data_IF_955403164659
#
_entry.id   IF_955403164659
#
_cell.length_a   1.000
_cell.length_b   1.000
_cell.length_c   1.000
_cell.angle_alpha   90.00
_cell.angle_beta   90.00
_cell.angle_gamma   90.00
#
_symmetry.space_group_name_H-M   'P 1'
#
loop_
_entity.id
_entity.type
_entity.pdbx_description
1 polymer ?
#
# COMPACT_ATOMS: atom_id res chain seq x y z
N UNK A 1 -16.79 -69.94 -51.89
CA UNK A 1 -15.99 -69.69 -52.82
C UNK A 1 -15.91 -68.85 -53.63
N UNK A 2 -15.38 -67.39 -53.44
CA UNK A 2 -15.78 -66.29 -54.33
C UNK A 2 -14.61 -64.97 -54.10
N UNK A 3 -13.98 -65.52 -55.25
CA UNK A 3 -12.47 -64.85 -55.58
C UNK A 3 -13.23 -63.11 -56.29
N UNK A 4 -12.79 -62.01 -55.72
CA UNK A 4 -13.30 -60.86 -55.99
C UNK A 4 -11.72 -60.04 -56.67
N UNK A 5 -11.73 -59.78 -57.59
CA UNK A 5 -10.74 -58.98 -57.99
C UNK A 5 -10.04 -57.35 -57.65
N UNK A 6 -8.68 -57.25 -57.48
CA UNK A 6 -8.16 -56.13 -57.04
C UNK A 6 -9.18 -54.65 -58.00
N UNK A 7 -9.28 -53.47 -57.58
CA UNK A 7 -9.38 -52.36 -58.33
C UNK A 7 -8.46 -51.58 -58.59
N UNK A 8 -8.07 -51.27 -59.80
CA UNK A 8 -6.97 -50.28 -60.09
C UNK A 8 -7.32 -49.57 -60.12
N UNK A 9 -7.56 -48.27 -59.61
CA UNK A 9 -8.32 -46.52 -59.91
C UNK A 9 -7.03 -45.65 -58.38
N UNK A 10 -6.38 -45.18 -59.17
CA UNK A 10 -5.91 -43.53 -58.43
C UNK A 10 -5.30 -43.61 -57.17
N UNK A 11 -4.08 -43.90 -57.13
CA UNK A 11 -2.83 -42.81 -57.54
C UNK A 11 -3.37 -41.36 -56.97
N UNK A 12 -3.49 -40.97 -55.58
CA UNK A 12 -4.03 -39.48 -55.58
C UNK A 12 -2.69 -38.67 -54.71
N UNK A 13 -1.89 -38.05 -55.96
CA UNK A 13 -1.01 -37.48 -54.92
C UNK A 13 -1.56 -36.69 -53.83
N UNK A 14 -0.79 -36.63 -52.48
CA UNK A 14 -0.70 -35.96 -51.55
C UNK A 14 -0.06 -34.60 -51.41
N UNK A 15 -0.69 -33.80 -51.98
CA UNK A 15 0.51 -32.19 -51.80
C UNK A 15 0.30 -31.98 -50.58
N UNK A 16 1.17 -31.47 -49.91
CA UNK A 16 1.63 -30.92 -48.89
C UNK A 16 0.12 -30.37 -47.90
N UNK A 17 -0.45 -30.63 -46.85
CA UNK A 17 -1.65 -29.96 -46.00
C UNK A 17 -0.95 -28.85 -45.85
N UNK A 18 -1.76 -27.69 -46.38
CA UNK A 18 -1.52 -26.29 -46.06
C UNK A 18 -1.28 -25.74 -44.31
N UNK A 19 -0.42 -25.74 -43.69
CA UNK A 19 -0.02 -25.34 -42.18
C UNK A 19 -1.38 -24.69 -41.82
N UNK A 20 -2.91 -24.82 -41.00
CA UNK A 20 -3.33 -24.22 -40.49
C UNK A 20 -2.59 -23.43 -39.36
N UNK A 21 -1.51 -22.65 -38.97
CA UNK A 21 -1.98 -21.78 -38.08
C UNK A 21 -2.75 -21.65 -37.87
N UNK A 22 -3.22 -21.57 -36.11
CA UNK A 22 -3.98 -21.27 -35.25
C UNK A 22 -3.80 -20.49 -35.10
N UNK A 23 -5.27 -19.30 -34.69
CA UNK A 23 -4.96 -17.95 -34.44
C UNK A 23 -4.14 -17.98 -32.90
N UNK A 24 -3.46 -17.48 -32.98
CA UNK A 24 -2.66 -17.38 -31.72
C UNK A 24 -2.72 -15.97 -31.54
N UNK A 25 -3.58 -15.71 -31.02
CA UNK A 25 -4.54 -14.00 -30.48
C UNK A 25 -5.15 -14.56 -29.43
N UNK A 26 -3.97 -15.44 -28.33
CA UNK A 26 -4.58 -15.55 -27.00
C UNK A 26 -3.17 -14.20 -26.31
N UNK A 27 -3.64 -12.91 -26.05
CA UNK A 27 -2.73 -11.99 -25.43
C UNK A 27 -2.21 -12.79 -24.47
N UNK A 28 -0.63 -12.60 -24.52
CA UNK A 28 -0.09 -12.96 -22.71
C UNK A 28 -0.89 -12.20 -21.60
N UNK A 29 -0.89 -12.69 -20.99
CA UNK A 29 -1.27 -12.36 -19.58
C UNK A 29 -0.16 -11.46 -18.54
N UNK A 30 -0.31 -10.37 -19.03
CA UNK A 30 0.26 -9.14 -18.07
C UNK A 30 1.08 -8.32 -19.06
N UNK A 31 0.66 -7.71 -20.00
CA UNK A 31 1.10 -6.28 -21.00
C UNK A 31 0.64 -5.22 -20.10
N UNK A 32 1.18 -4.19 -19.91
CA UNK A 32 0.39 -3.00 -19.24
C UNK A 32 0.18 -2.46 -21.27
N UNK A 33 -1.22 -1.94 -20.43
CA UNK A 33 -1.58 -1.24 -21.88
C UNK A 33 -0.91 0.09 -21.94
N UNK A 34 -0.72 0.33 -23.34
CA UNK A 34 0.47 1.61 -23.93
C UNK A 34 -0.52 2.90 -23.68
N UNK A 35 -2.04 3.19 -22.90
CA UNK A 35 -2.34 4.06 -22.99
C UNK A 35 -2.87 4.72 -21.66
N UNK A 36 -1.94 4.20 -20.73
CA UNK A 36 -1.86 4.68 -19.72
C UNK A 36 -2.96 4.24 -18.47
N UNK A 37 -3.72 3.17 -18.39
CA UNK A 37 -4.73 2.91 -17.95
C UNK A 37 -4.34 1.41 -16.88
N UNK A 38 -4.56 2.05 -15.79
CA UNK A 38 -4.24 0.67 -14.83
C UNK A 38 -4.52 -0.50 -15.44
N UNK A 39 -3.91 -1.81 -15.10
CA UNK A 39 -4.11 -2.50 -15.79
C UNK A 39 -5.41 -3.52 -15.15
N UNK A 40 -6.43 -4.15 -15.68
CA UNK A 40 -7.55 -4.93 -15.72
C UNK A 40 -6.89 -6.20 -14.51
N UNK A 41 -7.72 -6.15 -13.62
CA UNK A 41 -7.66 -7.53 -12.65
C UNK A 41 -9.10 -7.98 -12.00
N UNK A 42 -9.29 -9.42 -11.77
CA UNK A 42 -10.65 -9.99 -11.44
C UNK A 42 -10.47 -9.69 -9.80
N UNK A 43 -11.48 -9.51 -9.32
CA UNK A 43 -12.11 -9.26 -7.91
C UNK A 43 -11.53 -11.02 -7.20
N UNK A 44 -10.76 -10.96 -6.17
CA UNK A 44 -11.10 -12.48 -5.77
C UNK A 44 -12.11 -13.08 -4.81
N UNK A 45 -12.71 -12.16 -4.46
CA UNK A 45 -14.35 -12.08 -3.76
C UNK A 45 -15.15 -12.30 -4.84
N UNK A 46 -15.95 -11.57 -6.12
CA UNK A 46 -16.67 -11.73 -6.54
C UNK A 46 -16.08 -12.35 -7.91
N UNK A 47 -14.82 -12.49 -8.57
CA UNK A 47 -14.83 -12.85 -10.28
C UNK A 47 -15.07 -11.44 -10.91
N UNK A 48 -15.25 -10.38 -10.66
CA UNK A 48 -15.97 -9.36 -11.57
C UNK A 48 -14.69 -8.44 -11.79
N UNK A 49 -14.27 -8.37 -13.14
CA UNK A 49 -13.26 -7.44 -13.85
C UNK A 49 -13.09 -6.09 -13.49
N UNK A 50 -12.56 -5.33 -12.85
CA UNK A 50 -12.46 -3.85 -12.39
C UNK A 50 -10.91 -3.84 -12.79
N UNK A 51 -10.45 -2.23 -13.30
CA UNK A 51 -9.70 -1.63 -13.52
C UNK A 51 -8.91 -1.23 -12.04
N UNK A 52 -7.49 -1.63 -11.79
CA UNK A 52 -7.19 -1.42 -10.66
C UNK A 52 -7.09 0.25 -10.23
N UNK A 53 -7.65 0.25 -9.00
CA UNK A 53 -7.80 1.96 -8.63
C UNK A 53 -6.36 1.97 -7.51
N UNK A 54 -5.87 3.37 -7.96
CA UNK A 54 -4.10 3.25 -7.05
C UNK A 54 -4.44 3.42 -5.50
N UNK A 55 -3.92 2.81 -4.78
CA UNK A 55 -3.96 2.92 -3.40
C UNK A 55 -3.98 4.70 -3.12
N UNK A 56 -4.72 5.17 -2.68
CA UNK A 56 -4.59 7.09 -2.16
C UNK A 56 -3.76 7.51 -0.85
N UNK A 57 -3.40 5.79 -0.31
CA UNK A 57 -1.92 6.03 0.43
C UNK A 57 -0.90 6.76 1.02
N UNK A 58 -0.44 7.43 -0.55
CA UNK A 58 0.68 7.73 -0.40
C UNK A 58 2.14 7.08 -0.82
N UNK A 59 2.00 5.75 -0.96
CA UNK A 59 2.57 5.01 -1.05
C UNK A 59 3.10 4.51 -2.77
N UNK A 60 2.20 5.05 -3.20
CA UNK A 60 2.45 5.33 -4.51
C UNK A 60 2.52 4.20 -5.85
N UNK A 61 2.79 2.63 -4.99
CA UNK A 61 2.91 1.80 -5.56
C UNK A 61 2.01 0.47 -5.76
N UNK A 62 1.17 0.57 -5.28
CA UNK A 62 -0.13 -0.44 -4.77
C UNK A 62 -1.36 0.03 -5.25
N UNK A 63 -2.08 -1.40 -6.01
CA UNK A 63 -3.65 -1.31 -6.05
C UNK A 63 -4.47 -2.12 -5.15
N UNK A 64 -5.54 -1.91 -5.09
CA UNK A 64 -6.38 -2.47 -4.14
C UNK A 64 -6.91 -3.90 -4.89
N UNK A 65 -6.54 -5.14 -3.69
CA UNK A 65 -6.73 -6.48 -4.19
C UNK A 65 -8.17 -6.89 -4.02
N UNK A 66 -9.54 -6.19 -3.61
CA UNK A 66 -10.64 -6.42 -3.60
C UNK A 66 -11.42 -5.09 -4.54
N UNK A 67 -12.97 -5.88 -5.32
CA UNK A 67 -13.10 -4.27 -5.95
C UNK A 67 -13.81 -3.56 -4.18
N UNK A 68 -14.32 -2.06 -4.90
CA UNK A 68 -14.80 -1.06 -3.83
C UNK A 68 -16.06 -1.57 -2.99
N UNK A 69 -16.83 -2.56 -3.66
CA UNK A 69 -18.02 -3.19 -2.86
C UNK A 69 -17.50 -4.32 -2.12
N UNK A 70 -16.32 -5.13 -2.15
CA UNK A 70 -16.11 -6.43 -1.79
C UNK A 70 -15.30 -5.83 -0.36
N UNK A 71 -14.45 -4.49 -0.60
CA UNK A 71 -13.28 -4.21 0.16
C UNK A 71 -14.45 -3.69 0.80
N UNK A 72 -15.51 -3.04 1.09
CA UNK A 72 -16.27 -2.43 1.86
C UNK A 72 -17.27 -3.21 2.32
N UNK A 73 -17.54 -4.04 1.99
CA UNK A 73 -18.24 -5.78 2.75
C UNK A 73 -17.23 -5.83 3.78
N UNK A 74 -16.11 -6.68 3.44
CA UNK A 74 -15.19 -7.25 3.81
C UNK A 74 -14.83 -6.35 5.23
N UNK A 75 -14.56 -4.70 5.37
CA UNK A 75 -14.35 -3.89 6.14
C UNK A 75 -15.84 -3.29 6.82
N UNK A 76 -16.86 -3.80 6.47
CA UNK A 76 -17.69 -3.65 7.58
C UNK A 76 -17.93 -4.97 8.02
N UNK A 77 -17.83 -6.17 7.33
CA UNK A 77 -17.66 -7.44 8.29
C UNK A 77 -16.58 -7.39 9.28
N UNK A 78 -15.89 -7.37 8.84
CA UNK A 78 -14.42 -6.83 9.93
C UNK A 78 -14.62 -6.27 11.32
N UNK A 79 -15.36 -5.27 11.14
CA UNK A 79 -16.21 -4.32 11.93
C UNK A 79 -17.24 -4.67 13.06
N UNK A 80 -17.77 -5.26 12.45
CA UNK A 80 -19.03 -5.87 12.72
C UNK A 80 -18.85 -7.32 14.29
N UNK A 81 -17.46 -8.00 13.47
CA UNK A 81 -17.01 -9.37 14.28
C UNK A 81 -16.30 -9.03 15.19
N UNK A 82 -15.20 -7.23 15.25
CA UNK A 82 -15.12 -6.91 16.24
C UNK A 82 -15.33 -5.45 16.63
N UNK A 83 -16.62 -5.37 17.47
CA UNK A 83 -16.99 -4.08 18.00
C UNK A 83 -15.90 -3.58 19.15
N UNK A 84 -15.64 -2.28 19.01
CA UNK A 84 -14.84 -1.65 20.34
C UNK A 84 -12.98 -2.09 20.02
N UNK A 85 -13.19 -2.83 18.91
CA UNK A 85 -11.49 -2.98 18.59
C UNK A 85 -10.95 -1.59 18.34
N UNK A 86 -11.28 -1.05 17.73
CA UNK A 86 -11.12 0.29 17.43
C UNK A 86 -10.91 0.94 18.50
N UNK A 87 -11.84 1.22 19.58
CA UNK A 87 -11.80 1.90 20.52
C UNK A 87 -10.72 1.41 21.72
N UNK A 88 -10.43 0.14 21.69
CA UNK A 88 -9.65 -0.38 22.81
C UNK A 88 -8.34 0.03 22.76
N UNK A 89 -7.82 -0.46 21.07
CA UNK A 89 -6.63 -0.37 20.37
C UNK A 89 -6.36 1.27 20.68
N UNK A 90 -7.29 2.39 20.64
CA UNK A 90 -7.04 3.43 20.61
C UNK A 90 -6.86 4.24 21.99
N UNK A 91 -7.44 3.32 23.10
CA UNK A 91 -7.29 3.37 24.52
C UNK A 91 -6.06 2.85 25.02
N UNK A 92 -5.85 2.02 24.42
CA UNK A 92 -4.05 1.16 24.93
C UNK A 92 -3.34 2.28 24.10
N UNK A 93 -3.21 3.13 22.87
CA UNK A 93 -2.18 3.90 22.76
C UNK A 93 -2.44 5.17 22.99
N UNK A 94 -3.86 5.63 23.75
CA UNK A 94 -4.06 6.98 24.86
C UNK A 94 -2.74 6.53 26.12
N UNK A 95 -3.45 5.24 26.73
CA UNK A 95 -2.63 5.03 27.95
C UNK A 95 -1.09 4.51 28.24
N UNK A 96 -0.92 4.36 26.96
CA UNK A 96 0.65 3.47 26.71
C UNK A 96 1.57 5.53 26.52
N UNK A 97 0.81 6.21 25.44
CA UNK A 97 1.64 8.01 25.25
C UNK A 97 1.09 8.64 25.73
N UNK A 98 1.27 8.69 27.24
CA UNK A 98 -0.15 9.75 27.21
C UNK A 98 0.62 11.30 27.31
N UNK A 99 1.95 11.85 27.21
CA UNK A 99 2.94 12.86 26.67
C UNK A 99 2.28 12.99 25.57
N UNK A 100 2.76 12.48 24.77
CA UNK A 100 1.73 12.52 22.87
C UNK A 100 0.43 12.84 22.53
N UNK A 101 -0.52 12.38 23.48
CA UNK A 101 -1.32 12.28 23.68
C UNK A 101 -1.91 13.68 24.31
N UNK A 102 -1.38 14.17 25.61
CA UNK A 102 -1.00 15.85 25.72
C UNK A 102 -0.82 16.70 25.02
N UNK A 103 -0.09 16.47 24.16
CA UNK A 103 0.88 17.18 23.21
C UNK A 103 0.06 17.56 22.12
N UNK A 104 -1.02 16.76 21.09
CA UNK A 104 -1.83 16.59 20.48
C UNK A 104 -3.07 17.19 21.11
N UNK A 105 -3.54 17.30 22.23
CA UNK A 105 -4.62 17.69 22.53
C UNK A 105 -3.94 19.40 23.05
N UNK A 106 -3.62 19.80 23.58
CA UNK A 106 -2.72 21.08 23.69
C UNK A 106 -2.78 21.94 22.06
N UNK A 107 -2.32 21.52 21.34
CA UNK A 107 -2.36 22.10 19.86
C UNK A 107 -3.80 21.99 19.08
N UNK A 108 -4.74 21.40 19.31
CA UNK A 108 -5.77 21.03 19.03
C UNK A 108 -6.73 22.21 19.80
N UNK A 109 -6.13 22.40 21.61
CA UNK A 109 -6.51 23.61 21.83
C UNK A 109 -6.62 25.16 21.50
N UNK A 110 -4.87 24.61 21.08
CA UNK A 110 -4.87 26.42 20.28
C UNK A 110 -4.95 26.63 19.45
N UNK A 111 -5.31 25.84 17.96
CA UNK A 111 -5.69 25.76 16.86
C UNK A 111 -7.21 26.48 17.27
N UNK A 112 -7.97 25.75 17.89
CA UNK A 112 -9.58 26.23 18.40
C UNK A 112 -9.44 27.55 18.55
N UNK A 113 -8.69 27.77 19.65
CA UNK A 113 -8.77 29.14 20.28
C UNK A 113 -8.13 30.25 19.72
N UNK A 114 -7.26 29.68 18.52
CA UNK A 114 -6.53 30.70 17.21
C UNK A 114 -4.96 31.44 18.58
N UNK A 115 -5.10 30.85 19.21
CA UNK A 115 -3.63 31.07 19.81
C UNK A 115 -2.46 30.58 19.43
N UNK A 116 -2.96 29.51 18.16
CA UNK A 116 -1.99 28.84 17.12
C UNK A 116 -2.24 28.87 15.96
N UNK A 117 -1.75 29.54 14.72
CA UNK A 117 -2.34 29.42 13.46
C UNK A 117 -1.39 28.14 12.72
N UNK A 118 -2.29 27.92 11.57
CA UNK A 118 -1.61 26.69 10.52
C UNK A 118 -0.37 26.98 10.08
N UNK A 119 0.64 26.80 10.02
CA UNK A 119 1.83 27.49 8.96
C UNK A 119 1.57 26.17 7.49
N UNK A 120 2.26 27.02 6.16
CA UNK A 120 2.51 26.16 5.59
C UNK A 120 4.20 24.79 5.96
N UNK A 121 3.93 23.65 4.99
CA UNK A 121 4.98 22.47 5.15
C UNK A 121 6.47 23.07 4.95
N UNK A 122 7.33 23.16 5.87
CA UNK A 122 7.76 23.50 5.95
C UNK A 122 9.54 23.37 5.31
N UNK A 123 8.83 22.34 4.39
CA UNK A 123 9.84 21.58 3.46
C UNK A 123 9.61 22.12 2.25
N UNK A 124 7.99 22.17 1.59
CA UNK A 124 7.57 22.96 -0.10
C UNK A 124 6.68 24.15 -0.05
N UNK A 125 6.46 24.32 1.79
CA UNK A 125 5.48 25.52 1.47
C UNK A 125 4.10 25.40 0.95
N UNK A 126 3.55 24.01 1.09
CA UNK A 126 1.89 23.81 0.79
C UNK A 126 1.97 24.19 1.62
N UNK A 127 0.39 24.60 1.82
CA UNK A 127 -1.11 24.80 2.64
C UNK A 127 -1.86 23.72 2.78
N UNK A 128 -1.68 22.51 2.28
CA UNK A 128 -2.71 22.13 1.70
C UNK A 128 -2.21 20.63 2.71
N UNK A 129 -3.77 20.34 3.49
CA UNK A 129 -3.04 18.58 4.48
C UNK A 129 -1.84 18.66 5.18
N UNK A 130 -1.65 19.86 5.99
CA UNK A 130 -0.88 19.82 6.46
C UNK A 130 -0.78 19.91 8.05
N UNK A 131 0.10 18.67 8.98
CA UNK A 131 -0.25 18.47 9.90
C UNK A 131 0.81 18.61 11.03
N UNK A 132 0.56 19.05 11.92
CA UNK A 132 1.75 19.08 13.33
C UNK A 132 2.62 17.99 13.36
N UNK A 133 4.00 18.49 13.32
CA UNK A 133 4.95 17.54 13.81
C UNK A 133 5.55 18.02 14.91
N UNK A 134 5.98 17.01 16.07
CA UNK A 134 6.84 17.51 17.25
C UNK A 134 7.63 16.57 17.19
N UNK A 135 9.04 17.18 17.51
CA UNK A 135 10.11 16.70 17.81
C UNK A 135 10.37 16.75 19.11
N UNK A 136 9.56 17.36 19.94
CA UNK A 136 9.75 17.18 21.33
C UNK A 136 8.31 17.32 21.98
N UNK A 137 7.73 16.07 22.28
CA UNK A 137 6.46 15.96 23.03
C UNK A 137 6.50 16.95 23.86
N UNK A 138 7.81 17.13 24.80
CA UNK A 138 7.80 17.60 26.30
C UNK A 138 6.89 19.29 25.86
N UNK A 139 7.15 19.99 24.95
CA UNK A 139 7.05 21.45 24.19
C UNK A 139 5.69 21.23 23.20
N UNK A 140 4.60 21.03 23.94
CA UNK A 140 3.34 20.60 23.33
C UNK A 140 2.97 22.13 22.35
N UNK A 141 3.25 23.38 22.46
CA UNK A 141 2.65 23.80 21.36
C UNK A 141 4.41 24.41 20.23
N UNK A 142 5.57 23.95 20.42
CA UNK A 142 6.52 23.99 19.53
C UNK A 142 6.25 22.69 18.52
N UNK A 143 6.35 23.25 17.28
CA UNK A 143 5.65 22.59 16.42
C UNK A 143 6.16 22.85 15.27
N UNK A 144 6.28 21.78 14.24
CA UNK A 144 6.37 22.06 12.74
C UNK A 144 5.53 21.63 11.83
N UNK A 145 5.45 22.45 11.14
CA UNK A 145 3.93 21.62 10.50
C UNK A 145 4.48 21.52 8.95
N UNK A 146 4.21 20.01 8.25
CA UNK A 146 4.40 19.24 7.29
C UNK A 146 3.10 18.89 6.62
N UNK A 147 3.07 18.89 5.20
CA UNK A 147 2.60 17.98 4.87
C UNK A 147 2.77 16.83 5.17
N UNK A 148 1.92 15.49 4.60
CA UNK A 148 1.32 14.63 4.92
C UNK A 148 2.53 13.35 4.42
N UNK A 149 2.67 13.77 3.04
CA UNK A 149 4.45 13.52 2.62
C UNK A 149 5.73 14.09 3.39
N UNK A 150 5.83 14.94 3.79
CA UNK A 150 7.31 15.27 4.98
C UNK A 150 6.93 14.57 5.82
N UNK A 151 5.73 14.58 6.66
CA UNK A 151 5.68 14.30 7.81
C UNK A 151 5.91 12.85 7.94
N UNK A 152 5.53 12.15 7.29
CA UNK A 152 5.75 10.38 6.85
C UNK A 152 7.29 10.52 6.96
N UNK A 153 8.02 11.25 5.69
CA UNK A 153 9.59 11.14 5.67
C UNK A 153 10.48 11.64 6.83
N UNK A 154 9.69 12.89 7.60
CA UNK A 154 10.27 12.62 8.93
C UNK A 154 10.39 12.12 10.12
N UNK A 155 9.39 11.39 10.02
CA UNK A 155 8.79 9.47 11.14
C UNK A 155 9.65 8.49 10.67
N UNK A 156 9.97 8.51 9.05
CA UNK A 156 11.32 7.07 8.67
C UNK A 156 12.34 7.60 9.06
N UNK A 157 12.72 9.09 9.44
CA UNK A 157 14.17 9.33 9.28
C UNK A 157 14.28 9.60 11.24
N UNK A 158 13.72 9.50 11.39
CA UNK A 158 13.37 9.71 13.46
C UNK A 158 13.10 8.39 13.59
N UNK A 159 12.50 7.18 13.06
CA UNK A 159 13.17 5.74 12.97
C UNK A 159 14.02 5.75 12.57
N UNK A 160 15.09 5.75 11.30
CA UNK A 160 16.31 5.47 11.16
C UNK A 160 17.34 5.85 11.91
N UNK A 161 17.45 7.08 12.50
CA UNK A 161 18.26 8.18 13.69
C UNK A 161 18.10 6.55 14.66
N UNK A 162 16.82 6.32 15.39
CA UNK A 162 16.72 5.88 16.70
C UNK A 162 17.25 4.34 16.42
N UNK A 163 16.77 3.83 15.39
CA UNK A 163 17.52 2.48 15.19
C UNK A 163 19.15 2.05 15.48
N UNK A 164 19.74 3.76 14.32
CA UNK A 164 21.23 3.14 14.28
C UNK A 164 22.09 3.84 15.86
N UNK A 165 21.04 4.92 16.97
CA UNK A 165 21.77 4.75 17.97
C UNK A 165 21.45 3.34 18.91
N UNK A 166 20.34 2.86 18.52
CA UNK A 166 20.56 1.39 18.98
C UNK A 166 21.49 0.33 19.07
N UNK A 167 21.64 -0.06 17.58
CA UNK A 167 22.97 -0.37 16.97
C UNK A 167 24.02 0.03 17.37
N UNK A 168 24.41 1.22 17.63
CA UNK A 168 25.60 1.66 18.10
C UNK A 168 25.77 1.59 19.48
N UNK A 169 24.98 1.79 20.75
CA UNK A 169 24.69 1.63 21.58
C UNK A 169 25.18 -0.01 21.73
N UNK A 170 24.19 -0.79 21.51
CA UNK A 170 24.71 -2.32 21.36
C UNK A 170 26.10 -2.78 21.12
N UNK A 171 26.69 -2.19 20.10
CA UNK A 171 27.75 -2.42 19.38
C UNK A 171 28.72 -2.13 20.68
N UNK A 172 29.06 -0.57 21.18
CA UNK A 172 29.28 -0.01 22.59
C UNK A 172 29.80 -1.41 23.31
N UNK A 173 28.24 -1.72 24.10
CA UNK A 173 28.24 -2.51 25.41
C UNK A 173 28.36 -4.16 25.37
N UNK A 174 28.49 -4.59 23.61
CA UNK A 174 29.07 -6.17 23.47
C UNK A 174 30.79 -5.95 23.15
N UNK A 175 31.29 -5.04 22.79
CA UNK A 175 32.36 -5.11 22.48
C UNK A 175 33.41 -4.28 23.70
N UNK A 176 32.71 -3.93 24.67
CA UNK A 176 33.48 -3.33 26.30
C UNK A 176 33.10 -4.97 27.08
N UNK A 177 32.43 -5.88 26.64
CA UNK A 177 32.38 -6.57 27.93
C UNK A 177 33.87 -8.02 27.34
N UNK A 178 34.26 -8.11 26.11
CA UNK A 178 35.17 -8.60 25.29
C UNK A 178 37.01 -8.25 25.92
N UNK A 179 37.05 -7.36 27.39
CA UNK A 179 38.57 -7.12 27.52
C UNK A 179 38.66 -7.69 28.84
N UNK A 180 38.14 -8.76 29.71
CA UNK A 180 37.89 -9.14 30.86
C UNK A 180 38.39 -10.34 31.32
#
# INVERSE_FOLDING_TARGET
>A
MSALTPNPHRARMHGPIPAVVPPTDVPPQGSPLRDGRAPLRHCPACGGERQLVRRSDGSGVGFRLFCSGCNSAKQKAYRAAHPGFSTTKNRRWQCANPEKRRAHQAVCRALRSGTLTKGPCATCGTTKRVEAHHEDYARPLVVTWFCRRHHLARHREIAAETAAATHQKLYRETRGSAHV
#
